data_IF_965282694451
#
_entry.id   IF_965282694451
#
_cell.length_a   1.000
_cell.length_b   1.000
_cell.length_c   1.000
_cell.angle_alpha   90.00
_cell.angle_beta   90.00
_cell.angle_gamma   90.00
#
_symmetry.space_group_name_H-M   'P 1'
#
loop_
_entity.id
_entity.type
_entity.pdbx_description
1 polymer ?
#
# COMPACT_ATOMS: atom_id res chain seq x y z
N UNK A 1 -19.81 11.32 9.42
CA UNK A 1 -20.08 11.88 7.85
C UNK A 1 -20.47 10.74 7.38
N UNK A 2 -21.11 9.94 6.11
CA UNK A 2 -21.07 9.43 4.98
C UNK A 2 -20.32 9.98 4.11
N UNK A 3 -19.55 8.71 3.49
CA UNK A 3 -18.58 8.84 2.30
C UNK A 3 -19.66 8.59 1.33
N UNK A 4 -19.58 9.43 -0.05
CA UNK A 4 -19.99 8.82 -1.13
C UNK A 4 -18.63 8.20 -1.78
N UNK A 5 -18.95 7.23 -2.75
CA UNK A 5 -17.93 6.31 -3.41
C UNK A 5 -18.72 6.21 -4.60
N UNK A 6 -17.57 6.41 -5.81
CA UNK A 6 -18.83 5.93 -6.88
C UNK A 6 -17.60 4.81 -7.51
N UNK A 7 -18.13 3.45 -7.79
CA UNK A 7 -17.25 2.37 -8.23
C UNK A 7 -16.53 2.65 -9.44
N UNK A 8 -17.18 3.69 -10.65
CA UNK A 8 -16.62 3.76 -11.72
C UNK A 8 -15.32 4.73 -11.94
N UNK A 9 -15.18 5.88 -10.80
CA UNK A 9 -14.16 6.62 -10.11
C UNK A 9 -13.05 6.36 -9.33
N UNK A 10 -13.57 4.73 -8.51
CA UNK A 10 -12.84 4.48 -7.42
C UNK A 10 -12.03 3.41 -7.72
N UNK A 11 -10.84 3.11 -7.10
CA UNK A 11 -9.53 2.45 -7.51
C UNK A 11 -9.01 1.59 -6.02
N UNK A 12 -9.05 0.16 -5.77
CA UNK A 12 -8.09 -0.72 -4.82
C UNK A 12 -6.67 -0.20 -5.03
N UNK A 13 -6.11 0.20 -4.00
CA UNK A 13 -4.55 -0.15 -3.78
C UNK A 13 -3.73 -1.14 -2.48
N UNK A 14 -3.81 -2.20 -3.18
CA UNK A 14 -3.57 -3.34 -1.92
C UNK A 14 -1.60 -2.73 -1.69
N UNK A 15 -0.83 -2.30 -0.77
CA UNK A 15 -0.29 -2.52 -0.57
C UNK A 15 1.08 -3.29 0.44
N UNK A 16 2.10 -3.55 -0.08
CA UNK A 16 3.10 -4.95 0.10
C UNK A 16 2.08 -5.90 1.31
N UNK A 17 0.81 -6.32 1.14
CA UNK A 17 0.01 -7.87 1.66
C UNK A 17 0.97 -9.22 0.86
N UNK A 18 2.36 -9.18 1.63
CA UNK A 18 3.18 -10.11 1.14
C UNK A 18 3.36 -11.15 2.06
N UNK A 19 3.85 -12.39 1.89
CA UNK A 19 4.16 -13.52 2.08
C UNK A 19 5.44 -13.02 3.45
N UNK A 20 6.28 -12.20 3.23
CA UNK A 20 7.52 -11.74 4.50
C UNK A 20 6.93 -10.61 5.21
N UNK A 21 5.89 -10.30 4.97
CA UNK A 21 5.16 -9.24 6.11
C UNK A 21 3.70 -10.23 6.83
N UNK A 22 3.33 -11.58 6.54
CA UNK A 22 2.55 -12.40 7.02
C UNK A 22 2.68 -12.18 8.43
N UNK A 23 3.49 -12.27 9.48
CA UNK A 23 3.48 -12.34 10.86
C UNK A 23 3.00 -10.56 11.62
N UNK A 24 3.22 -9.92 10.78
CA UNK A 24 3.04 -8.40 11.02
C UNK A 24 1.38 -8.11 10.82
N UNK A 25 0.78 -8.74 9.31
CA UNK A 25 -0.52 -8.49 9.06
C UNK A 25 -1.21 -9.68 9.86
N UNK A 26 -0.80 -10.89 10.21
CA UNK A 26 -1.61 -11.50 11.61
C UNK A 26 -2.49 -10.87 12.43
N UNK A 27 -0.93 -10.38 13.16
CA UNK A 27 -0.67 -9.22 14.15
C UNK A 27 -1.78 -8.28 14.32
N UNK A 28 -1.73 -7.63 13.36
CA UNK A 28 -2.81 -6.68 13.46
C UNK A 28 -4.37 -6.88 12.51
N UNK A 29 -4.49 -8.21 12.26
CA UNK A 29 -5.64 -8.73 11.99
C UNK A 29 -6.40 -7.81 10.71
N UNK A 30 -5.11 -7.69 9.80
CA UNK A 30 -5.68 -7.29 8.67
C UNK A 30 -6.02 -8.44 7.58
N UNK A 31 -5.78 -9.50 7.35
CA UNK A 31 -6.29 -10.16 6.63
C UNK A 31 -7.46 -10.37 6.03
N UNK A 32 -8.53 -10.77 6.86
CA UNK A 32 -9.85 -10.74 6.72
C UNK A 32 -10.52 -9.90 6.34
N UNK A 33 -10.44 -8.41 6.89
CA UNK A 33 -10.95 -7.51 6.40
C UNK A 33 -10.95 -6.94 4.87
N UNK A 34 -9.02 -7.00 4.67
CA UNK A 34 -8.38 -6.69 3.76
C UNK A 34 -8.96 -7.69 2.57
N UNK A 35 -9.03 -9.44 2.47
CA UNK A 35 -10.02 -10.51 1.68
C UNK A 35 -11.53 -9.25 1.13
N UNK A 36 -12.05 -9.17 2.30
CA UNK A 36 -13.64 -8.67 2.06
C UNK A 36 -13.73 -7.85 1.27
N UNK A 37 -12.46 -6.65 1.72
CA UNK A 37 -12.16 -5.64 0.82
C UNK A 37 -12.24 -5.78 -0.56
N UNK A 38 -11.04 -6.29 -0.96
CA UNK A 38 -10.76 -6.93 -2.14
C UNK A 38 -12.00 -7.53 -3.18
N UNK A 39 -12.85 -8.73 -2.17
CA UNK A 39 -13.93 -9.22 -2.99
C UNK A 39 -15.00 -8.43 -3.25
N UNK A 40 -15.31 -7.77 -2.26
CA UNK A 40 -16.29 -6.32 -2.40
C UNK A 40 -16.44 -5.70 -3.39
N UNK A 41 -14.99 -4.95 -4.04
CA UNK A 41 -14.72 -3.86 -4.55
C UNK A 41 -14.63 -4.65 -6.50
N UNK A 42 -14.24 -5.89 -6.33
CA UNK A 42 -14.65 -6.98 -7.17
C UNK A 42 -16.14 -7.00 -7.79
N UNK A 43 -17.10 -7.19 -6.86
CA UNK A 43 -18.01 -7.42 -7.03
C UNK A 43 -18.94 -5.82 -7.74
N UNK A 44 -18.26 -4.95 -7.34
CA UNK A 44 -19.17 -3.74 -7.79
C UNK A 44 -17.96 -3.22 -9.38
N UNK A 45 -17.25 -4.22 -9.79
CA UNK A 45 -16.47 -3.47 -10.79
C UNK A 45 -15.09 -2.38 -10.30
N UNK A 46 -14.80 -2.60 -9.02
CA UNK A 46 -13.52 -1.60 -8.71
C UNK A 46 -12.35 -2.32 -8.77
N UNK A 47 -11.53 -1.23 -10.07
CA UNK A 47 -10.06 -2.31 -10.27
C UNK A 47 -9.00 -2.34 -8.93
N UNK A 48 -8.46 -3.43 -8.88
CA UNK A 48 -7.26 -3.85 -8.07
C UNK A 48 -5.83 -3.30 -8.74
N UNK A 49 -5.45 -3.20 -7.80
CA UNK A 49 -4.06 -2.65 -8.22
C UNK A 49 -3.19 -2.89 -7.10
N UNK A 50 -2.19 -4.11 -6.95
CA UNK A 50 -1.12 -4.51 -6.17
C UNK A 50 0.03 -4.07 -6.46
N UNK A 51 0.38 -2.92 -5.16
CA UNK A 51 1.60 -2.27 -4.91
C UNK A 51 2.49 -3.23 -3.93
N UNK A 52 3.44 -3.82 -4.54
CA UNK A 52 4.14 -4.82 -4.15
C UNK A 52 5.54 -4.21 -4.20
N UNK A 53 6.91 -4.55 -3.09
CA UNK A 53 8.09 -4.68 -3.27
C UNK A 53 8.50 -5.72 -4.55
N UNK A 54 9.48 -5.16 -5.43
CA UNK A 54 9.98 -5.65 -6.39
C UNK A 54 11.54 -5.30 -6.69
N UNK A 55 12.24 -5.76 -5.97
CA UNK A 55 14.15 -5.19 -6.07
C UNK A 55 14.21 -6.20 -6.84
N UNK A 56 15.72 -5.59 -7.54
CA UNK A 56 16.47 -6.58 -8.37
C UNK A 56 17.31 -7.67 -7.35
N UNK A 57 17.67 -9.02 -8.17
CA UNK A 57 18.18 -10.09 -7.08
C UNK A 57 19.27 -9.38 -6.60
N UNK A 58 20.06 -8.75 -6.85
CA UNK A 58 21.66 -7.97 -6.97
C UNK A 58 21.28 -7.17 -5.97
N UNK A 59 20.30 -6.46 -5.72
CA UNK A 59 20.04 -5.45 -4.57
C UNK A 59 20.40 -3.98 -5.14
N UNK A 60 20.70 -3.89 -6.77
CA UNK A 60 21.18 -2.74 -7.19
C UNK A 60 20.04 -1.40 -6.80
N UNK A 61 19.14 -1.71 -7.06
CA UNK A 61 18.11 -0.94 -7.21
C UNK A 61 17.68 -0.19 -5.72
N UNK A 62 17.98 -0.90 -4.52
CA UNK A 62 17.77 -0.41 -3.40
C UNK A 62 17.94 1.23 -2.77
N UNK A 63 16.98 1.39 -2.14
CA UNK A 63 17.11 2.92 -1.51
C UNK A 63 18.60 3.03 -0.92
N UNK A 64 19.42 3.83 -1.36
CA UNK A 64 20.69 4.14 -0.86
C UNK A 64 21.21 5.32 -0.09
N UNK A 65 19.86 5.71 0.51
CA UNK A 65 19.33 6.98 1.33
C UNK A 65 19.59 6.47 2.85
N UNK A 66 20.01 7.19 3.57
CA UNK A 66 20.51 6.65 5.37
C UNK A 66 20.25 7.35 5.91
N UNK A 67 19.13 6.53 7.33
CA UNK A 67 18.23 7.33 8.49
C UNK A 67 19.38 7.04 9.70
N UNK A 68 18.85 7.80 11.07
CA UNK A 68 19.15 7.66 12.09
C UNK A 68 19.01 5.68 12.67
N UNK A 69 17.89 5.21 11.93
CA UNK A 69 17.70 3.73 12.37
C UNK A 69 18.78 3.28 11.73
N UNK A 70 19.66 3.28 10.90
CA UNK A 70 21.03 2.43 10.24
C UNK A 70 22.04 2.69 11.06
N UNK A 71 22.47 0.87 11.13
CA UNK A 71 22.86 0.58 12.16
C UNK A 71 24.66 1.13 12.20
N UNK A 72 24.87 2.27 10.55
CA UNK A 72 25.73 2.05 10.37
C UNK A 72 25.97 3.61 9.59
N UNK A 73 25.38 4.97 10.69
CA UNK A 73 25.37 5.99 10.28
C UNK A 73 26.27 6.56 10.20
N UNK A 74 26.62 6.80 9.38
CA UNK A 74 28.05 8.01 8.51
C UNK A 74 27.74 8.63 7.99
N UNK A 75 28.91 9.36 7.74
CA UNK A 75 29.09 10.53 6.03
C UNK A 75 29.12 9.30 5.08
N UNK A 76 29.10 9.35 3.79
CA UNK A 76 29.23 8.90 2.60
C UNK A 76 31.10 8.52 2.31
N UNK A 77 31.12 6.98 2.55
CA UNK A 77 32.58 6.63 2.55
C UNK A 77 33.16 6.10 1.15
N UNK A 78 33.89 5.87 0.76
CA UNK A 78 34.21 4.87 -0.61
C UNK A 78 34.29 3.41 0.27
N UNK A 79 34.29 3.29 1.58
CA UNK A 79 33.99 2.03 1.77
C UNK A 79 32.20 1.27 2.66
N UNK A 80 31.27 1.98 1.73
CA UNK A 80 29.74 2.04 2.08
C UNK A 80 29.53 0.82 1.03
N UNK A 81 29.23 0.09 2.21
CA UNK A 81 28.66 -1.56 1.65
C UNK A 81 27.23 -0.90 1.81
N UNK A 82 26.73 -1.34 0.72
CA UNK A 82 25.28 -1.82 0.65
C UNK A 82 24.29 -2.78 1.98
N UNK A 83 23.26 -2.38 2.62
CA UNK A 83 23.09 -3.02 3.74
C UNK A 83 22.68 -4.53 2.89
N UNK A 84 22.98 -5.15 3.36
CA UNK A 84 22.41 -6.77 3.53
C UNK A 84 21.12 -6.86 3.66
N UNK A 85 20.36 -6.23 3.04
CA UNK A 85 18.60 -6.51 3.38
C UNK A 85 18.27 -7.86 2.78
N UNK A 86 17.71 -9.05 3.99
CA UNK A 86 17.42 -10.30 3.21
C UNK A 86 16.80 -9.75 1.74
N UNK A 87 16.94 -10.29 0.49
CA UNK A 87 16.84 -10.24 -0.02
C UNK A 87 15.17 -10.18 -0.51
N UNK A 88 14.47 -9.38 -0.69
CA UNK A 88 13.00 -9.03 -1.15
C UNK A 88 13.23 -9.00 -2.63
N UNK A 89 14.39 -9.86 -3.72
CA UNK A 89 14.49 -9.91 -4.93
C UNK A 89 13.98 -10.79 -5.65
N UNK A 90 13.37 -10.29 -7.14
CA UNK A 90 11.99 -10.30 -7.93
C UNK A 90 12.24 -12.21 -7.60
N UNK A 91 10.68 -12.79 -8.11
CA UNK A 91 11.21 -13.98 -8.13
C UNK A 91 10.90 -15.08 -6.75
N UNK A 92 11.19 -13.87 -5.72
CA UNK A 92 11.54 -14.99 -4.21
C UNK A 92 9.74 -14.91 -3.73
N UNK A 93 9.91 -16.67 -3.54
CA UNK A 93 7.79 -16.82 -2.73
C UNK A 93 7.73 -15.80 -1.73
N UNK A 94 8.84 -15.20 -1.06
CA UNK A 94 8.31 -14.19 -0.04
C UNK A 94 7.49 -13.12 -0.24
N UNK A 95 7.77 -12.57 -1.52
CA UNK A 95 7.08 -11.75 -2.21
C UNK A 95 5.81 -12.08 -3.00
N UNK A 96 5.19 -13.51 -2.92
CA UNK A 96 3.87 -13.26 -3.17
C UNK A 96 2.87 -12.79 -2.21
N UNK A 97 1.92 -12.17 -3.15
CA UNK A 97 0.41 -11.13 -2.61
C UNK A 97 0.25 -13.01 -1.48
N UNK A 98 -0.67 -12.64 0.14
CA UNK A 98 -1.63 -13.66 0.62
C UNK A 98 -1.92 -14.02 0.04
N UNK A 99 -2.76 -15.21 -0.35
CA UNK A 99 -3.40 -15.98 -1.12
C UNK A 99 -4.66 -15.84 -0.52
N UNK A 100 -4.87 -15.59 0.76
CA UNK A 100 -6.66 -15.13 0.75
C UNK A 100 -6.91 -14.14 0.54
N UNK A 101 -6.37 -13.44 -0.07
CA UNK A 101 -6.51 -12.04 -0.88
C UNK A 101 -7.35 -12.23 -2.36
N UNK A 102 -6.77 -13.59 -2.75
CA UNK A 102 -7.32 -13.73 -3.97
C UNK A 102 -7.11 -12.95 -5.08
N UNK A 103 -5.29 -12.30 -4.87
CA UNK A 103 -5.07 -11.53 -6.69
C UNK A 103 -5.33 -12.77 -7.40
N UNK A 104 -6.04 -11.90 -8.79
CA UNK A 104 -6.38 -12.51 -9.88
C UNK A 104 -5.47 -11.61 -10.85
N UNK A 105 -5.11 -12.69 -12.12
CA UNK A 105 -4.13 -12.57 -13.42
C UNK A 105 -4.77 -11.33 -14.36
N UNK A 106 -5.96 -10.70 -13.95
CA UNK A 106 -6.38 -9.53 -14.75
C UNK A 106 -6.44 -7.92 -14.01
N UNK A 107 -5.99 -8.55 -12.74
CA UNK A 107 -5.53 -7.51 -11.46
C UNK A 107 -4.27 -6.39 -12.26
N UNK A 108 -4.10 -5.19 -11.58
CA UNK A 108 -3.14 -4.51 -12.01
C UNK A 108 -2.00 -5.16 -11.67
N UNK A 109 -0.64 -5.32 -11.46
CA UNK A 109 0.51 -5.30 -10.88
C UNK A 109 1.05 -4.38 -10.58
N UNK A 110 1.50 -3.63 -10.06
CA UNK A 110 2.62 -2.41 -9.28
C UNK A 110 3.63 -2.94 -9.08
N UNK A 111 4.61 -3.08 -9.28
CA UNK A 111 6.26 -3.02 -8.88
C UNK A 111 6.69 -2.05 -8.59
N UNK A 112 7.26 -1.72 -6.92
CA UNK A 112 7.69 -0.74 -6.82
C UNK A 112 9.21 -0.45 -5.60
N UNK A 113 10.35 0.64 -6.25
CA UNK A 113 11.32 0.36 -5.77
C UNK A 113 11.23 1.24 -4.95
N UNK A 114 10.50 2.39 -4.40
CA UNK A 114 10.51 2.89 -3.22
C UNK A 114 9.11 3.12 -2.60
N UNK A 115 8.69 4.02 -1.51
CA UNK A 115 8.34 3.99 -0.65
C UNK A 115 6.62 4.37 -1.14
N UNK A 116 6.39 5.09 -1.70
CA UNK A 116 5.42 5.62 -2.18
C UNK A 116 4.82 4.49 -3.95
N UNK A 117 3.81 3.72 -3.90
CA UNK A 117 3.30 3.13 -4.89
C UNK A 117 3.02 3.85 -6.37
N UNK A 118 3.34 5.84 -6.26
CA UNK A 118 3.55 6.26 -7.48
C UNK A 118 5.01 6.19 -7.79
N UNK A 119 5.98 6.71 -6.90
CA UNK A 119 6.90 6.80 -7.44
C UNK A 119 8.07 5.33 -8.38
N UNK A 120 7.94 5.94 -10.00
CA UNK A 120 8.61 5.17 -10.83
C UNK A 120 7.62 4.14 -10.95
N UNK A 121 6.35 4.01 -11.03
CA UNK A 121 5.52 3.43 -11.19
C UNK A 121 4.93 3.62 -12.60
N UNK A 122 3.72 2.70 -12.84
CA UNK A 122 2.44 3.02 -13.82
C UNK A 122 1.30 3.73 -12.94
N UNK A 123 1.38 3.62 -11.87
CA UNK A 123 0.13 3.40 -10.87
C UNK A 123 -0.80 5.04 -11.62
N UNK A 124 -0.12 5.90 -11.42
CA UNK A 124 -0.37 7.43 -12.18
C UNK A 124 -1.23 7.00 -13.54
N UNK A 125 -0.91 6.39 -14.11
CA UNK A 125 -0.97 6.40 -15.72
C UNK A 125 -2.01 5.40 -15.67
N UNK A 126 -1.91 4.58 -14.90
CA UNK A 126 -3.12 3.28 -14.77
C UNK A 126 -4.63 4.10 -14.36
N UNK A 127 -4.43 4.38 -12.91
CA UNK A 127 -5.66 5.43 -12.35
C UNK A 127 -6.15 6.48 -13.47
N UNK A 128 -5.46 7.01 -14.18
CA UNK A 128 -5.87 8.11 -14.82
C UNK A 128 -7.12 7.62 -16.24
N UNK A 129 -6.52 6.87 -16.64
CA UNK A 129 -6.84 5.58 -17.76
C UNK A 129 -8.15 4.70 -17.47
N UNK A 130 -8.72 4.73 -16.30
CA UNK A 130 -9.61 4.03 -15.51
C UNK A 130 -10.43 5.40 -15.18
N UNK A 131 -9.90 6.70 -15.67
CA UNK A 131 -10.76 7.82 -14.94
C UNK A 131 -10.89 7.76 -13.51
N UNK A 132 -10.27 6.96 -12.49
CA UNK A 132 -10.06 6.70 -11.15
C UNK A 132 -9.44 8.25 -10.52
N UNK A 133 -10.44 8.44 -10.01
CA UNK A 133 -9.85 9.76 -8.59
C UNK A 133 -9.37 9.94 -7.86
N UNK A 134 -9.93 8.10 -6.96
CA UNK A 134 -10.09 7.94 -5.19
C UNK A 134 -9.84 6.66 -5.20
N UNK A 135 -8.64 6.42 -4.69
CA UNK A 135 -8.16 5.16 -4.23
C UNK A 135 -9.02 4.66 -2.87
N UNK A 136 -8.78 3.36 -2.61
CA UNK A 136 -8.86 2.37 -1.21
C UNK A 136 -7.67 2.26 -1.08
N UNK A 137 -7.11 2.46 0.16
CA UNK A 137 -5.33 2.29 0.64
C UNK A 137 -5.79 1.29 1.61
N UNK A 138 -4.62 0.10 1.88
CA UNK A 138 -5.34 -0.94 2.50
C UNK A 138 -3.25 -1.29 2.24
N UNK A 139 -3.31 -2.28 4.08
CA UNK A 139 -2.08 -2.76 3.67
C UNK A 139 -0.99 -2.01 4.45
N UNK A 140 0.30 -2.09 4.41
CA UNK A 140 0.75 -1.24 5.41
C UNK A 140 3.01 -1.35 4.60
N UNK A 141 3.75 -0.76 5.52
CA UNK A 141 3.51 -0.10 6.80
C UNK A 141 2.84 1.27 6.29
N UNK A 142 1.97 1.61 8.12
CA UNK A 142 1.09 2.90 7.66
C UNK A 142 1.99 3.92 7.47
N UNK A 143 3.03 4.22 9.09
CA UNK A 143 3.83 5.45 8.51
C UNK A 143 5.03 5.31 7.30
N UNK A 144 4.99 4.26 6.88
CA UNK A 144 5.98 4.65 5.52
C UNK A 144 5.72 4.31 4.21
N UNK A 145 5.17 3.54 3.84
CA UNK A 145 4.52 3.39 2.57
C UNK A 145 3.10 3.63 2.25
N UNK A 146 2.52 3.65 3.18
CA UNK A 146 1.05 3.77 3.02
C UNK A 146 0.60 5.58 3.42
N UNK A 147 1.69 6.03 4.41
CA UNK A 147 1.87 7.41 4.06
C UNK A 147 2.77 8.29 3.02
N UNK A 148 4.05 7.81 2.60
CA UNK A 148 4.28 8.05 1.27
C UNK A 148 3.14 7.75 0.07
N UNK A 149 3.00 7.25 -0.09
CA UNK A 149 2.07 6.65 -0.79
C UNK A 149 0.57 7.49 -1.00
N UNK A 150 0.20 7.81 0.72
CA UNK A 150 -1.05 9.26 0.50
C UNK A 150 -0.64 10.49 0.19
N UNK A 151 0.75 10.67 0.72
CA UNK A 151 1.42 12.19 0.35
C UNK A 151 1.04 12.10 -1.11
N UNK A 152 1.83 11.52 -1.87
CA UNK A 152 1.95 11.57 -3.03
C UNK A 152 0.84 11.25 -3.94
N UNK A 153 -0.24 10.71 -3.67
CA UNK A 153 -1.58 11.05 -4.03
C UNK A 153 -1.93 12.17 -3.92
N UNK A 154 -1.85 12.83 -2.70
CA UNK A 154 -2.62 14.04 -2.84
C UNK A 154 -1.85 15.08 -3.61
N UNK A 155 -0.80 15.28 -3.44
CA UNK A 155 -0.10 16.02 -4.78
C UNK A 155 -0.25 15.84 -6.02
N UNK A 156 -1.13 14.56 -6.23
CA UNK A 156 -1.86 14.48 -8.08
C UNK A 156 -3.04 14.73 -7.83
N UNK A 157 -3.53 15.54 -7.15
CA UNK A 157 -5.24 15.16 -6.88
C UNK A 157 -5.93 14.17 -6.82
N UNK A 158 -5.31 13.14 -6.44
CA UNK A 158 -6.15 11.75 -6.31
C UNK A 158 -6.58 11.87 -4.33
N UNK A 159 -7.70 11.27 -4.05
CA UNK A 159 -8.45 11.26 -3.12
C UNK A 159 -7.97 10.14 -2.92
N UNK A 160 -8.41 9.99 -1.12
CA UNK A 160 -7.57 9.05 -0.33
C UNK A 160 -8.25 8.87 0.60
N UNK A 161 -9.20 7.36 0.63
CA UNK A 161 -9.60 6.96 1.85
C UNK A 161 -9.15 5.15 2.67
N UNK A 162 -8.54 5.37 3.78
CA UNK A 162 -7.79 4.74 4.30
C UNK A 162 -9.03 3.47 5.24
N UNK A 163 -8.92 2.07 5.07
CA UNK A 163 -9.32 1.05 5.95
C UNK A 163 -8.87 1.17 7.15
N UNK A 164 -8.89 1.62 8.06
CA UNK A 164 -8.54 1.75 8.81
C UNK A 164 -8.04 -0.27 9.65
N UNK A 165 -9.05 -1.07 9.48
CA UNK A 165 -8.97 -2.17 10.38
C UNK A 165 -8.10 -3.30 9.20
N UNK A 166 -7.66 -2.48 7.77
CA UNK A 166 -7.12 -3.19 6.91
C UNK A 166 -5.66 -2.40 6.92
N UNK A 167 -4.90 -2.01 7.85
CA UNK A 167 -4.21 -1.35 7.02
C UNK A 167 -2.82 -2.33 8.67
N UNK A 168 -1.53 -1.90 8.24
CA UNK A 168 -0.46 -2.56 9.16
C UNK A 168 0.91 -1.96 9.73
N UNK A 169 1.53 -1.90 10.82
CA UNK A 169 2.51 -1.22 11.19
C UNK A 169 2.76 -1.62 12.70
N UNK A 170 4.11 -0.87 12.79
CA UNK A 170 4.30 -0.55 14.46
C UNK A 170 3.06 -0.40 15.15
N UNK A 171 2.09 -0.62 16.11
CA UNK A 171 0.82 -0.30 17.08
C UNK A 171 1.26 1.93 17.30
N UNK A 172 2.29 2.01 18.05
CA UNK A 172 1.97 3.17 18.07
C UNK A 172 1.77 3.96 17.01
N UNK A 173 3.16 3.80 15.88
CA UNK A 173 3.03 4.29 14.82
C UNK A 173 1.90 4.76 14.15
N UNK A 174 1.49 3.75 13.95
CA UNK A 174 0.13 3.31 13.06
C UNK A 174 -1.57 3.92 13.56
N UNK A 175 -1.74 3.99 15.14
CA UNK A 175 -2.34 5.04 15.77
C UNK A 175 -2.16 6.68 15.57
N UNK A 176 -0.69 6.83 15.76
CA UNK A 176 -0.59 8.48 15.52
C UNK A 176 -1.03 8.82 14.45
N UNK A 177 -0.63 8.02 13.20
CA UNK A 177 -0.88 8.17 12.04
C UNK A 177 -2.17 8.53 11.42
N UNK A 178 -3.09 7.70 12.07
CA UNK A 178 -4.13 6.92 11.57
C UNK A 178 -5.51 8.34 12.55
N UNK A 179 -4.65 8.77 13.79
CA UNK A 179 -5.59 9.48 14.76
C UNK A 179 -5.16 11.31 14.50
N UNK A 180 -3.76 11.61 13.95
CA UNK A 180 -3.08 12.70 14.53
C UNK A 180 -2.51 13.81 13.02
N UNK A 181 -2.05 12.37 11.53
CA UNK A 181 -1.93 12.98 10.68
C UNK A 181 -2.64 12.85 9.43
N UNK A 182 -3.53 11.34 9.24
CA UNK A 182 -4.11 11.35 7.99
C UNK A 182 -5.76 11.72 8.28
N UNK A 183 -6.23 12.37 9.57
CA UNK A 183 -7.47 13.22 9.09
C UNK A 183 -7.56 14.06 8.38
N UNK A 184 -6.33 14.78 8.42
CA UNK A 184 -5.90 16.42 7.69
C UNK A 184 -6.02 16.09 5.82
N UNK A 185 -5.79 14.94 5.26
CA UNK A 185 -5.38 15.39 4.22
C UNK A 185 -6.34 13.51 3.66
N UNK A 186 -6.53 12.36 4.41
CA UNK A 186 -7.44 11.64 3.86
C UNK A 186 -8.90 10.94 4.33
N UNK A 187 -9.78 10.28 4.08
CA UNK A 187 -10.90 9.84 5.02
C UNK A 187 -10.19 8.28 5.48
N UNK A 188 -10.74 8.02 6.85
CA UNK A 188 -10.39 7.25 7.39
C UNK A 188 -11.84 6.54 7.57
N UNK A 189 -11.95 5.21 7.37
CA UNK A 189 -13.44 4.46 7.35
C UNK A 189 -12.90 2.85 7.90
N UNK A 190 -13.91 2.09 8.53
CA UNK A 190 -13.67 0.79 7.92
C UNK A 190 -14.17 -0.28 6.94
N UNK A 191 -13.30 -1.01 6.66
CA UNK A 191 -14.12 -1.76 5.39
C UNK A 191 -15.37 -2.17 5.09
N UNK A 192 -15.84 -2.60 6.69
CA UNK A 192 -17.67 -2.29 6.44
C UNK A 192 -18.20 -1.05 5.98
N UNK A 193 -17.94 0.22 6.37
CA UNK A 193 -18.18 1.46 5.70
C UNK A 193 -17.82 1.71 4.92
N UNK A 194 -16.87 1.30 4.13
CA UNK A 194 -16.08 1.56 2.61
C UNK A 194 -17.42 0.70 1.56
N UNK A 195 -17.74 -0.58 1.89
CA UNK A 195 -18.40 -1.77 1.23
C UNK A 195 -19.60 -1.17 1.51
N UNK A 196 -20.08 -0.68 2.43
CA UNK A 196 -21.92 -0.12 2.57
C UNK A 196 -21.50 0.91 1.80
N UNK A 197 -20.73 2.34 1.46
CA UNK A 197 -20.53 3.25 0.63
C UNK A 197 -20.68 2.69 -0.77
N UNK A 198 -19.89 2.12 -1.42
CA UNK A 198 -19.73 1.54 -2.55
C UNK A 198 -21.20 0.56 -3.41
N UNK A 199 -21.79 0.13 -2.34
CA UNK A 199 -23.07 -0.73 -2.57
C UNK A 199 -24.50 0.14 -2.82
N UNK A 200 -24.37 1.48 -2.57
CA UNK A 200 -25.33 2.50 -2.72
C UNK A 200 -26.01 3.23 -3.44
N UNK A 201 -25.95 2.79 -4.64
CA UNK A 201 -25.80 3.45 -6.02
C UNK A 201 -26.87 1.73 -7.05
#
# INVERSE_FOLDING_TARGET
>A
MTIELDPAHTGLVVFDMLECYRPAIEAAGAVEPAARLVSGCREVGVPVFWARADHRPDGADLATARSDADAQMRPWTADHQPHERPSHGAGSPLLKTLPELGQHPDDYDVPKHRWSAFHGTHLALSLRTRAVDTILLIGGSTHVGIAATAYDARDRDVSVVLARDALTGFPLQREFFLDQVFPRMTRIRTVDEILAALRRR
#
